data_IF_345283524977
#
_entry.id   IF_345283524977
#
_cell.length_a   1.000
_cell.length_b   1.000
_cell.length_c   1.000
_cell.angle_alpha   90.00
_cell.angle_beta   90.00
_cell.angle_gamma   90.00
#
_symmetry.space_group_name_H-M   'P 1'
#
loop_
_entity.id
_entity.type
_entity.pdbx_description
1 polymer ?
#
# COMPACT_ATOMS: atom_id res chain seq x y z
N UNK A 1 -24.08 16.30 -8.67
CA UNK A 1 -24.45 14.86 -8.78
C UNK A 1 -23.91 14.93 -6.61
N UNK A 2 -25.10 14.51 -6.03
CA UNK A 2 -24.78 14.81 -4.51
C UNK A 2 -23.39 13.47 -3.98
N UNK A 3 -23.36 12.34 -4.79
CA UNK A 3 -22.43 11.16 -4.47
C UNK A 3 -20.99 10.95 -4.96
N UNK A 4 -20.52 12.02 -5.70
CA UNK A 4 -19.57 11.88 -6.68
C UNK A 4 -17.80 11.77 -5.66
N UNK A 5 -18.14 12.63 -4.66
CA UNK A 5 -16.51 12.26 -3.55
C UNK A 5 -16.93 11.04 -3.36
N UNK A 6 -17.83 10.39 -2.61
CA UNK A 6 -18.14 9.01 -2.13
C UNK A 6 -17.22 8.06 -3.19
N UNK A 7 -17.92 8.34 -4.62
CA UNK A 7 -17.29 6.98 -5.78
C UNK A 7 -15.82 7.49 -6.45
N UNK A 8 -15.30 8.72 -6.25
CA UNK A 8 -13.90 9.17 -6.34
C UNK A 8 -13.51 8.56 -5.11
N UNK A 9 -13.36 8.00 -4.00
CA UNK A 9 -13.01 7.50 -2.93
C UNK A 9 -13.63 6.77 -3.27
N UNK A 10 -14.27 5.57 -3.49
CA UNK A 10 -14.24 4.29 -3.63
C UNK A 10 -13.60 3.66 -4.98
N UNK A 11 -13.48 4.31 -5.79
CA UNK A 11 -12.56 4.21 -7.23
C UNK A 11 -10.63 4.66 -6.45
N UNK A 12 -11.02 5.70 -5.84
CA UNK A 12 -9.20 5.54 -5.65
C UNK A 12 -9.04 4.40 -4.34
N UNK A 13 -9.96 3.92 -3.19
CA UNK A 13 -9.63 3.02 -2.15
C UNK A 13 -9.38 1.68 -2.72
N UNK A 14 -10.31 0.98 -3.52
CA UNK A 14 -10.23 -0.34 -4.65
C UNK A 14 -9.07 0.03 -5.63
N UNK A 15 -8.44 1.25 -5.56
CA UNK A 15 -6.73 0.92 -6.90
C UNK A 15 -7.50 0.44 -8.09
N UNK A 16 -9.08 1.03 -8.68
CA UNK A 16 -9.86 0.72 -9.67
C UNK A 16 -8.66 1.77 -11.05
N UNK A 17 -9.07 0.86 -12.37
CA UNK A 17 -8.39 1.35 -13.78
C UNK A 17 -8.82 2.53 -13.43
N UNK A 18 -7.86 3.97 -13.76
CA UNK A 18 -7.82 5.01 -13.44
C UNK A 18 -8.48 5.68 -15.60
N UNK A 19 -9.16 5.11 -16.13
CA UNK A 19 -9.69 4.65 -17.61
C UNK A 19 -11.00 5.65 -17.56
N UNK A 20 -11.60 5.87 -18.77
CA UNK A 20 -12.96 6.08 -19.27
C UNK A 20 -13.78 6.72 -18.12
N UNK A 21 -15.02 5.61 -17.53
CA UNK A 21 -15.68 6.37 -16.95
C UNK A 21 -14.96 7.06 -15.32
N UNK A 22 -14.40 5.76 -15.29
CA UNK A 22 -13.88 5.97 -13.32
C UNK A 22 -12.93 7.04 -13.35
N UNK A 23 -12.45 7.48 -14.50
CA UNK A 23 -11.53 8.91 -15.12
C UNK A 23 -12.15 9.91 -14.44
N UNK A 24 -13.37 9.72 -15.00
CA UNK A 24 -14.30 11.27 -15.41
C UNK A 24 -15.03 11.50 -13.58
N UNK A 25 -15.65 10.14 -13.48
CA UNK A 25 -16.54 10.27 -12.39
C UNK A 25 -15.24 10.67 -10.93
N UNK A 26 -13.81 10.57 -10.88
CA UNK A 26 -13.26 10.43 -9.98
C UNK A 26 -12.88 12.13 -9.75
N UNK A 27 -12.47 12.61 -11.26
CA UNK A 27 -11.87 14.32 -11.89
C UNK A 27 -13.33 14.86 -11.26
N UNK A 28 -14.61 14.51 -11.23
CA UNK A 28 -15.62 15.35 -10.98
C UNK A 28 -15.81 15.00 -9.31
N UNK A 29 -15.40 14.34 -8.24
CA UNK A 29 -15.38 13.80 -7.67
C UNK A 29 -14.49 14.67 -6.79
N UNK A 30 -12.98 14.92 -7.27
CA UNK A 30 -12.01 15.69 -6.55
C UNK A 30 -12.75 16.99 -6.44
N UNK A 31 -12.98 17.59 -7.95
CA UNK A 31 -13.67 18.83 -8.38
C UNK A 31 -15.22 19.18 -6.44
N UNK A 32 -16.04 18.21 -5.93
CA UNK A 32 -16.96 17.92 -5.36
C UNK A 32 -16.06 18.28 -4.19
N UNK A 33 -14.84 17.44 -3.73
CA UNK A 33 -14.33 17.72 -2.74
C UNK A 33 -13.55 19.06 -2.25
N UNK A 34 -13.14 19.98 -3.42
CA UNK A 34 -12.50 21.45 -3.23
C UNK A 34 -13.48 22.05 -2.89
N UNK A 35 -14.95 21.91 -3.64
CA UNK A 35 -16.24 23.28 -3.63
C UNK A 35 -17.06 23.21 -2.65
N UNK A 36 -17.44 21.80 -2.38
CA UNK A 36 -18.49 21.10 -1.38
C UNK A 36 -18.15 20.27 -0.68
N UNK A 37 -17.18 19.81 0.15
CA UNK A 37 -16.57 18.42 0.59
C UNK A 37 -17.69 18.34 1.87
N UNK A 38 -18.64 16.81 1.92
CA UNK A 38 -19.19 16.30 2.79
C UNK A 38 -18.76 16.61 3.72
N UNK A 39 -19.78 16.67 4.91
CA UNK A 39 -19.68 16.80 5.86
C UNK A 39 -18.37 15.97 7.17
N UNK A 40 -18.76 14.92 6.88
CA UNK A 40 -18.01 14.12 7.38
C UNK A 40 -16.90 13.77 7.18
N UNK A 41 -16.29 14.21 6.03
CA UNK A 41 -15.23 14.25 5.41
C UNK A 41 -14.09 15.25 5.39
N UNK A 42 -14.68 15.95 6.29
CA UNK A 42 -14.47 17.87 6.45
C UNK A 42 -13.06 18.13 7.48
N UNK A 43 -13.41 16.61 8.31
CA UNK A 43 -12.42 16.96 9.46
C UNK A 43 -10.97 16.58 9.12
N UNK A 44 -10.79 15.34 8.18
CA UNK A 44 -9.63 14.66 7.16
C UNK A 44 -8.75 15.62 6.80
N UNK A 45 -10.10 16.58 5.97
CA UNK A 45 -9.40 17.90 4.89
C UNK A 45 -8.81 18.74 5.41
N UNK A 46 -8.51 19.07 6.98
CA UNK A 46 -8.44 20.36 7.31
C UNK A 46 -6.75 20.14 7.32
N UNK A 47 -6.18 18.86 7.47
CA UNK A 47 -4.73 18.96 7.04
C UNK A 47 -4.20 18.69 6.10
N UNK A 48 -4.95 18.75 4.79
CA UNK A 48 -4.57 18.49 3.80
C UNK A 48 -4.07 19.68 2.72
N UNK A 49 -3.26 19.68 1.60
CA UNK A 49 -2.49 20.98 0.86
C UNK A 49 -4.31 21.04 -0.23
N UNK A 50 -4.30 21.85 -1.01
CA UNK A 50 -5.33 22.22 -1.85
C UNK A 50 -4.30 22.16 -3.01
N UNK A 51 -4.99 21.96 -4.19
CA UNK A 51 -5.67 20.94 -4.57
C UNK A 51 -6.26 19.82 -4.28
N UNK A 52 -7.01 19.44 -4.01
CA UNK A 52 -7.24 17.58 -3.16
C UNK A 52 -6.87 16.68 -4.26
N UNK A 53 -5.81 16.02 -4.20
CA UNK A 53 -5.77 15.03 -5.10
C UNK A 53 -5.92 13.54 -4.95
N UNK A 54 -6.21 12.08 -5.84
CA UNK A 54 -6.17 10.79 -5.84
C UNK A 54 -5.08 10.02 -4.61
N UNK A 55 -3.81 11.01 -4.39
CA UNK A 55 -2.92 9.99 -3.31
C UNK A 55 -3.68 10.64 -1.61
N UNK A 56 -4.09 12.29 -1.88
CA UNK A 56 -4.97 12.69 -0.37
C UNK A 56 -5.59 11.38 -0.34
N UNK A 57 -6.53 10.95 -1.46
CA UNK A 57 -7.94 9.61 -1.17
C UNK A 57 -7.52 8.67 -0.68
N UNK A 58 -6.36 7.87 -1.62
CA UNK A 58 -5.48 6.48 -1.21
C UNK A 58 -4.86 6.66 0.41
N UNK A 59 -3.80 7.80 0.63
CA UNK A 59 -3.47 7.66 1.39
C UNK A 59 -4.05 8.22 2.94
N UNK A 60 -4.88 9.40 2.93
CA UNK A 60 -5.65 9.92 3.85
C UNK A 60 -7.38 9.87 4.41
N UNK A 61 -7.79 9.41 3.45
CA UNK A 61 -9.20 9.19 3.56
C UNK A 61 -9.27 7.64 3.24
N UNK A 62 -9.14 6.80 2.02
CA UNK A 62 -9.51 5.56 2.61
C UNK A 62 -8.78 4.86 3.77
N UNK A 63 -7.48 4.90 4.11
CA UNK A 63 -6.79 4.34 5.18
C UNK A 63 -8.02 4.54 6.54
N UNK A 64 -8.68 5.72 6.62
CA UNK A 64 -9.20 5.83 7.87
C UNK A 64 -10.40 5.15 8.13
N UNK A 65 -11.27 5.23 6.69
CA UNK A 65 -12.45 4.52 6.55
C UNK A 65 -12.17 2.91 6.58
N UNK A 66 -10.92 2.42 6.11
CA UNK A 66 -10.76 0.92 6.01
C UNK A 66 -10.27 0.82 7.51
N UNK A 67 -9.67 1.64 8.11
CA UNK A 67 -9.81 1.20 9.84
C UNK A 67 -10.81 1.16 10.49
N UNK A 68 -11.77 1.66 10.36
CA UNK A 68 -12.90 1.28 11.21
C UNK A 68 -13.31 -0.22 11.20
N UNK A 69 -13.11 -0.74 10.04
CA UNK A 69 -13.48 -1.91 9.47
C UNK A 69 -12.86 -2.67 10.23
N UNK A 70 -11.76 -2.71 9.99
CA UNK A 70 -10.53 -3.41 10.67
C UNK A 70 -10.51 -3.37 12.26
N UNK A 71 -10.58 -2.33 12.94
CA UNK A 71 -10.49 -2.46 14.70
C UNK A 71 -12.04 -1.64 15.32
N UNK A 72 -12.81 -2.39 14.36
CA UNK A 72 -13.83 -1.81 15.16
C UNK A 72 -14.84 -2.38 14.23
N UNK A 73 -15.90 -1.79 13.64
CA UNK A 73 -17.52 -2.32 12.72
C UNK A 73 -17.45 -1.08 11.70
N UNK A 74 -17.20 -1.48 10.92
CA UNK A 74 -17.47 -0.77 9.40
C UNK A 74 -18.77 0.47 9.43
N UNK A 75 -19.70 -0.23 9.94
CA UNK A 75 -21.14 0.96 10.27
C UNK A 75 -20.43 2.06 10.82
N UNK A 76 -19.33 2.12 11.86
CA UNK A 76 -19.26 3.71 11.87
C UNK A 76 -18.92 4.43 11.04
N UNK A 77 -17.76 3.98 10.01
CA UNK A 77 -17.52 4.67 8.90
C UNK A 77 -18.88 5.43 7.82
N UNK A 78 -19.85 4.43 7.72
CA UNK A 78 -20.87 4.66 6.82
C UNK A 78 -21.98 5.91 7.61
N UNK A 79 -21.67 5.62 8.81
CA UNK A 79 -22.58 6.92 9.91
C UNK A 79 -22.17 7.76 9.49
N UNK A 80 -20.74 7.65 9.54
CA UNK A 80 -19.68 9.15 9.19
C UNK A 80 -20.60 9.79 7.75
N UNK A 81 -20.01 9.06 7.09
CA UNK A 81 -20.09 9.54 5.52
C UNK A 81 -21.60 9.64 5.27
N UNK A 82 -22.82 9.06 5.96
CA UNK A 82 -24.14 9.77 5.70
C UNK A 82 -24.48 10.83 6.84
N UNK A 83 -23.67 11.33 7.38
CA UNK A 83 -24.12 12.23 8.37
C UNK A 83 -23.86 13.63 7.24
N UNK A 84 -25.26 15.03 7.64
CA UNK A 84 -25.27 16.24 7.65
C UNK A 84 -24.95 16.83 8.51
N UNK A 85 -25.00 16.18 9.87
CA UNK A 85 -24.73 17.39 10.96
C UNK A 85 -23.22 17.33 11.23
N UNK A 86 -22.89 18.40 11.27
CA UNK A 86 -21.39 18.57 11.95
C UNK A 86 -21.05 18.10 13.51
N UNK A 87 -22.12 18.41 14.34
CA UNK A 87 -22.11 18.21 15.63
C UNK A 87 -22.07 16.61 16.15
N UNK A 88 -23.01 16.08 14.96
CA UNK A 88 -22.52 14.37 15.01
C UNK A 88 -21.55 13.74 14.44
N UNK A 89 -21.02 14.25 13.30
CA UNK A 89 -19.47 14.27 12.39
C UNK A 89 -18.41 14.07 13.14
N UNK A 90 -18.45 15.02 13.91
CA UNK A 90 -17.06 15.26 14.44
C UNK A 90 -16.35 14.37 15.59
N UNK A 91 -17.31 13.84 16.65
CA UNK A 91 -16.93 12.62 17.41
C UNK A 91 -17.12 11.47 16.79
N UNK A 92 -17.29 10.88 16.01
CA UNK A 92 -16.83 10.31 14.74
C UNK A 92 -16.24 10.08 14.05
N UNK A 93 -15.73 11.27 13.31
CA UNK A 93 -14.29 11.16 12.61
C UNK A 93 -13.18 11.42 13.72
N UNK A 94 -13.24 11.75 14.73
CA UNK A 94 -12.22 11.40 15.63
C UNK A 94 -11.68 10.26 16.18
N UNK A 95 -13.10 9.11 16.25
CA UNK A 95 -13.05 8.12 16.68
C UNK A 95 -12.01 7.37 15.86
N UNK A 96 -12.13 7.24 14.55
CA UNK A 96 -11.96 6.62 12.54
C UNK A 96 -10.47 7.01 12.55
N UNK A 97 -10.21 7.89 13.03
CA UNK A 97 -8.70 8.74 13.32
C UNK A 97 -7.77 7.86 14.09
N UNK A 98 -8.69 7.81 15.48
CA UNK A 98 -8.23 7.39 16.37
C UNK A 98 -7.96 5.42 15.97
N UNK A 99 -8.88 4.99 15.75
CA UNK A 99 -9.03 3.54 15.35
C UNK A 99 -7.31 3.32 14.04
N UNK A 100 -7.34 4.60 13.57
CA UNK A 100 -6.63 4.62 11.99
C UNK A 100 -4.67 4.51 13.00
N UNK A 101 -4.58 5.35 13.99
CA UNK A 101 -3.70 5.69 14.79
C UNK A 101 -3.53 4.09 15.02
N UNK A 102 -4.18 3.83 16.42
CA UNK A 102 -4.36 2.74 16.54
C UNK A 102 -3.60 1.09 15.54
N UNK A 103 -4.32 1.36 14.48
CA UNK A 103 -3.94 0.09 13.40
C UNK A 103 -2.82 0.40 12.84
N UNK A 104 -2.15 1.54 12.89
CA UNK A 104 -0.81 1.87 12.35
C UNK A 104 0.29 1.65 13.71
N UNK A 105 0.27 1.86 14.38
CA UNK A 105 0.98 1.63 15.57
C UNK A 105 1.35 -0.45 15.89
N UNK A 106 -0.10 -0.67 15.79
CA UNK A 106 -0.29 -2.33 16.10
C UNK A 106 0.69 -3.05 14.70
N UNK A 107 -0.17 -2.34 12.92
CA UNK A 107 0.70 -2.88 11.75
C UNK A 107 2.31 -2.44 12.14
N UNK A 108 2.70 -1.53 12.45
CA UNK A 108 4.48 -1.35 12.77
C UNK A 108 5.04 -2.03 14.02
N UNK A 109 4.22 -2.33 14.78
CA UNK A 109 4.49 -3.90 16.09
C UNK A 109 4.56 -5.03 15.57
N UNK A 110 3.44 -5.16 15.03
CA UNK A 110 3.52 -6.90 14.48
C UNK A 110 4.73 -7.12 13.37
N UNK A 111 4.48 -5.98 12.34
CA UNK A 111 5.95 -6.10 11.38
C UNK A 111 7.57 -6.21 11.57
N UNK A 112 7.23 -5.59 13.00
CA UNK A 112 8.61 -5.65 13.67
C UNK A 112 8.71 -7.13 14.39
N UNK A 113 7.75 -7.33 15.45
CA UNK A 113 7.94 -8.53 15.64
C UNK A 113 8.10 -9.79 14.78
N UNK A 114 7.31 -9.71 13.45
CA UNK A 114 7.36 -10.73 12.01
C UNK A 114 9.10 -10.64 11.50
N UNK A 115 9.89 -9.60 11.40
CA UNK A 115 10.78 -9.58 10.97
C UNK A 115 11.60 -10.28 12.02
N UNK A 116 11.79 -9.90 13.21
CA UNK A 116 12.85 -10.56 14.22
C UNK A 116 12.24 -11.82 14.29
N UNK A 117 11.17 -12.42 13.73
CA UNK A 117 11.10 -13.98 14.07
C UNK A 117 11.59 -14.91 12.87
N UNK A 118 11.28 -13.90 11.56
CA UNK A 118 12.12 -14.73 10.63
C UNK A 118 13.81 -14.63 10.52
N UNK A 119 14.59 -13.59 11.44
CA UNK A 119 15.71 -13.96 11.52
C UNK A 119 15.91 -14.55 12.59
N UNK A 120 15.37 -14.89 14.04
CA UNK A 120 15.46 -15.71 14.86
C UNK A 120 15.40 -17.32 14.12
N UNK A 121 14.46 -17.43 13.21
CA UNK A 121 14.07 -18.64 12.48
C UNK A 121 15.47 -19.01 11.43
N UNK A 122 15.85 -18.29 11.29
CA UNK A 122 17.17 -18.22 10.49
C UNK A 122 16.45 -18.56 9.19
N UNK A 123 15.47 -17.97 8.96
CA UNK A 123 14.53 -17.69 7.55
C UNK A 123 14.95 -16.81 6.84
N UNK A 124 15.81 -16.06 6.73
CA UNK A 124 16.23 -15.24 5.71
C UNK A 124 16.92 -15.32 4.34
N UNK A 125 16.84 -16.75 4.05
CA UNK A 125 16.79 -17.67 3.06
C UNK A 125 16.19 -18.32 1.96
N UNK A 126 15.09 -18.03 2.95
CA UNK A 126 13.74 -18.94 1.95
C UNK A 126 13.39 -18.13 0.93
N UNK A 127 12.77 -19.37 0.40
CA UNK A 127 11.79 -18.80 -1.13
C UNK A 127 10.57 -18.35 -0.95
N UNK A 128 10.25 -18.23 0.40
CA UNK A 128 8.50 -17.98 1.17
C UNK A 128 8.94 -17.56 2.36
N UNK A 129 7.91 -17.04 2.73
CA UNK A 129 7.77 -16.18 4.54
C UNK A 129 6.43 -16.92 4.97
N UNK A 130 6.65 -17.48 5.87
CA UNK A 130 5.45 -17.98 6.64
C UNK A 130 5.71 -17.19 8.34
N UNK A 131 4.66 -16.75 8.78
CA UNK A 131 5.32 -16.63 10.06
C UNK A 131 3.80 -16.27 10.98
N UNK A 132 3.66 -16.86 12.35
CA UNK A 132 2.68 -16.91 13.02
C UNK A 132 2.91 -16.18 14.57
N UNK A 133 1.68 -15.88 15.11
CA UNK A 133 2.12 -15.65 16.67
C UNK A 133 0.47 -15.37 17.04
N UNK A 134 0.15 -16.06 18.00
CA UNK A 134 -1.48 -15.84 18.49
C UNK A 134 -1.95 -14.72 18.60
N UNK A 135 -1.23 -13.78 19.03
CA UNK A 135 -1.66 -12.67 20.15
C UNK A 135 -1.74 -11.64 18.62
N UNK A 136 -1.47 -11.77 17.54
CA UNK A 136 -1.86 -10.53 15.82
C UNK A 136 -3.21 -10.49 15.67
N UNK A 137 -3.31 -9.00 15.61
CA UNK A 137 -4.39 -8.73 15.19
C UNK A 137 -4.84 -9.19 13.84
N UNK A 138 -6.17 -10.01 13.54
CA UNK A 138 -6.91 -10.15 12.48
C UNK A 138 -6.72 -9.10 11.63
N UNK A 139 -7.35 -8.31 12.05
CA UNK A 139 -7.84 -7.16 11.21
C UNK A 139 -6.56 -6.66 10.22
N UNK A 140 -5.39 -7.03 10.72
CA UNK A 140 -3.93 -6.08 10.05
C UNK A 140 -2.77 -7.20 9.52
N UNK A 141 -2.85 -8.34 10.07
CA UNK A 141 -1.94 -9.49 9.25
C UNK A 141 -1.72 -9.42 7.50
N UNK A 142 -2.88 -8.48 6.87
CA UNK A 142 -2.96 -8.35 5.67
C UNK A 142 -2.16 -7.33 5.15
N UNK A 143 -2.08 -6.22 6.14
CA UNK A 143 -1.07 -5.26 5.86
C UNK A 143 0.47 -5.52 6.37
N UNK A 144 0.77 -6.39 7.31
CA UNK A 144 1.86 -6.91 7.50
C UNK A 144 2.05 -7.70 6.82
N UNK A 145 1.61 -8.78 6.21
CA UNK A 145 1.98 -9.37 4.53
C UNK A 145 2.84 -8.52 3.75
N UNK A 146 2.04 -7.88 3.48
CA UNK A 146 2.43 -6.60 2.45
C UNK A 146 3.47 -5.98 2.50
N UNK A 147 3.64 -5.33 4.00
CA UNK A 147 5.19 -4.65 4.53
C UNK A 147 6.20 -5.90 4.18
N UNK A 148 6.03 -6.61 5.00
CA UNK A 148 7.40 -8.17 4.62
C UNK A 148 7.74 -8.15 3.64
N UNK A 149 7.07 -8.60 2.39
CA UNK A 149 7.67 -8.65 1.10
C UNK A 149 8.21 -6.81 0.35
N UNK A 150 8.35 -6.17 1.41
CA UNK A 150 9.16 -4.92 0.73
C UNK A 150 10.46 -5.19 1.75
N UNK A 151 10.84 -5.79 2.71
CA UNK A 151 11.64 -6.11 2.98
C UNK A 151 12.47 -7.57 2.11
N UNK A 152 11.82 -8.53 2.29
CA UNK A 152 12.33 -9.77 1.27
C UNK A 152 11.13 -10.06 0.21
N UNK A 153 11.11 -9.44 -0.55
CA UNK A 153 10.55 -9.63 -2.27
C UNK A 153 10.45 -11.29 -2.36
N UNK A 154 9.31 -11.77 -1.40
CA UNK A 154 9.37 -12.72 -1.93
C UNK A 154 7.57 -13.16 -1.33
N UNK A 155 7.07 -14.37 -1.56
CA UNK A 155 5.76 -14.94 -1.22
C UNK A 155 5.73 -15.09 0.44
N UNK A 156 4.43 -14.12 0.36
CA UNK A 156 4.19 -13.94 2.23
C UNK A 156 2.74 -14.65 2.74
N UNK A 157 2.91 -15.28 3.81
CA UNK A 157 1.97 -15.59 4.62
C UNK A 157 1.78 -15.22 6.03
N UNK A 158 0.74 -14.21 6.05
CA UNK A 158 0.94 -13.81 7.76
C UNK A 158 -0.14 -14.96 8.61
N UNK A 159 -0.01 -15.57 9.55
CA UNK A 159 -0.73 -16.20 10.39
C UNK A 159 -1.18 -15.75 11.95
N UNK A 160 -1.96 -15.58 12.78
CA UNK A 160 -2.52 -15.80 13.66
C UNK A 160 -4.08 -16.38 14.45
N UNK A 161 -4.25 -16.56 15.39
CA UNK A 161 -5.30 -17.52 16.05
C UNK A 161 -6.36 -16.49 16.44
N UNK A 162 -7.33 -17.36 15.92
CA UNK A 162 -8.69 -16.67 15.79
C UNK A 162 -10.06 -17.82 16.25
N UNK A 163 -10.61 -18.06 16.92
CA UNK A 163 -11.64 -18.89 17.82
C UNK A 163 -10.86 -20.42 17.60
N UNK A 164 -10.19 -21.23 18.14
CA UNK A 164 -9.48 -22.21 17.86
C UNK A 164 -8.96 -22.67 16.43
N UNK A 165 -8.47 -21.78 15.85
CA UNK A 165 -8.01 -21.95 14.43
C UNK A 165 -7.23 -20.91 13.31
N UNK A 166 -6.15 -21.14 13.27
CA UNK A 166 -5.23 -20.39 12.57
C UNK A 166 -5.73 -19.56 11.43
N UNK A 167 -6.14 -18.45 11.52
CA UNK A 167 -6.64 -17.63 10.41
C UNK A 167 -5.21 -16.98 9.16
N UNK A 168 -5.31 -16.65 8.02
CA UNK A 168 -4.26 -16.29 7.71
C UNK A 168 -4.43 -15.06 6.92
N UNK A 169 -3.56 -14.43 6.02
CA UNK A 169 -3.16 -13.51 5.14
C UNK A 169 -1.88 -14.05 3.96
N UNK A 170 -2.28 -14.27 2.61
CA UNK A 170 -1.67 -14.53 1.56
C UNK A 170 -0.85 -12.70 0.56
N UNK A 171 0.29 -12.84 0.51
CA UNK A 171 0.27 -11.77 -0.51
C UNK A 171 1.30 -12.16 -1.28
N UNK A 172 1.64 -11.78 -2.65
CA UNK A 172 2.44 -12.69 -3.22
C UNK A 172 3.31 -11.68 -4.02
N UNK A 173 4.63 -11.40 -4.71
CA UNK A 173 5.30 -10.82 -5.46
C UNK A 173 5.12 -11.07 -6.91
N UNK A 174 5.39 -10.25 -7.92
CA UNK A 174 4.95 -9.90 -8.89
C UNK A 174 5.63 -11.17 -9.40
N UNK A 175 4.23 -11.80 -11.00
CA UNK A 175 4.52 -12.96 -11.73
C UNK A 175 4.44 -14.36 -10.64
N UNK A 176 4.23 -14.37 -9.27
CA UNK A 176 4.14 -15.70 -8.98
C UNK A 176 2.71 -16.05 -8.63
N UNK A 177 2.15 -16.75 -8.23
CA UNK A 177 0.64 -17.23 -7.94
C UNK A 177 0.20 -17.35 -6.46
N UNK A 178 -0.32 -16.95 -5.86
CA UNK A 178 0.07 -17.37 -4.44
C UNK A 178 -1.51 -18.02 -3.72
N UNK A 179 -2.20 -18.24 -5.01
CA UNK A 179 -3.47 -18.77 -5.17
C UNK A 179 -3.47 -20.01 -5.39
N UNK A 180 -2.48 -20.94 -6.64
CA UNK A 180 -1.84 -21.51 -7.21
C UNK A 180 -1.49 -22.46 -6.05
N UNK A 181 -0.31 -21.35 -4.95
CA UNK A 181 0.35 -21.83 -4.15
C UNK A 181 -0.26 -22.16 -2.89
N UNK A 182 -1.60 -22.01 -2.23
CA UNK A 182 -2.70 -21.95 -1.43
C UNK A 182 -3.41 -23.67 -2.46
N UNK A 183 -3.47 -23.74 -3.36
CA UNK A 183 -4.31 -24.97 -3.82
C UNK A 183 -3.13 -26.31 -3.58
N UNK A 184 -1.84 -25.80 -3.92
CA UNK A 184 -0.94 -27.05 -4.14
C UNK A 184 -0.58 -27.69 -2.37
N UNK A 185 -1.39 -26.81 -1.46
CA UNK A 185 -1.32 -26.48 0.14
C UNK A 185 -2.66 -27.08 0.96
N UNK A 186 -3.75 -27.87 -0.19
CA UNK A 186 -5.15 -27.24 0.59
C UNK A 186 -5.37 -28.69 1.20
N UNK A 187 -4.41 -29.36 1.32
CA UNK A 187 -4.71 -30.76 2.40
C UNK A 187 -4.32 -30.57 3.54
N UNK A 188 -3.62 -29.39 4.03
CA UNK A 188 -3.43 -28.21 5.09
C UNK A 188 -3.97 -27.83 5.90
N UNK A 189 -5.57 -27.51 4.76
CA UNK A 189 -6.28 -26.18 5.21
C UNK A 189 -7.83 -26.51 5.49
N UNK A 190 -8.31 -25.72 6.06
CA UNK A 190 -9.59 -25.82 6.46
C UNK A 190 -10.52 -25.25 4.93
N UNK A 191 -9.72 -23.92 4.71
CA UNK A 191 -10.16 -23.37 3.54
C UNK A 191 -9.39 -22.51 3.61
N UNK A 192 -9.47 -21.75 2.08
CA UNK A 192 -8.78 -20.11 1.23
C UNK A 192 -9.52 -19.89 0.43
N UNK A 193 -9.18 -18.91 -0.51
CA UNK A 193 -9.96 -18.24 -0.82
C UNK A 193 -9.23 -17.08 -1.39
N UNK A 194 -9.34 -16.22 -2.68
CA UNK A 194 -8.54 -14.98 -2.89
C UNK A 194 -7.98 -15.25 -4.48
N UNK A 195 -7.23 -14.72 -4.62
CA UNK A 195 -6.80 -14.38 -6.21
C UNK A 195 -5.20 -14.34 -6.31
N UNK A 196 -4.87 -14.56 -7.37
CA UNK A 196 -3.08 -14.13 -7.91
C UNK A 196 -2.08 -13.33 -6.99
N UNK A 197 -2.70 -12.22 -6.36
CA UNK A 197 -1.73 -11.31 -5.97
C UNK A 197 -2.29 -11.54 -3.78
N UNK A 198 -3.41 -11.84 -3.39
CA UNK A 198 -3.97 -12.01 -2.32
C UNK A 198 -5.04 -12.55 -2.28
N UNK A 199 -4.64 -13.51 -1.42
CA UNK A 199 -5.76 -14.60 -0.40
C UNK A 199 -6.12 -14.57 1.01
N UNK A 200 -6.69 -15.57 1.28
CA UNK A 200 -6.96 -15.45 2.90
C UNK A 200 -7.20 -17.04 2.91
N UNK A 201 -6.74 -17.41 4.06
CA UNK A 201 -6.50 -19.16 4.40
C UNK A 201 -7.25 -19.11 5.98
N UNK A 202 -7.35 -20.70 6.31
CA UNK A 202 -7.49 -20.86 7.55
C UNK A 202 -7.11 -22.48 7.99
N UNK A 203 -6.29 -23.04 8.97
CA UNK A 203 -5.32 -23.69 9.01
C UNK A 203 -5.81 -24.73 10.65
N UNK A 204 -6.04 -25.55 10.99
CA UNK A 204 -5.31 -26.06 12.35
C UNK A 204 -4.36 -25.67 12.46
N UNK A 205 -4.32 -25.58 14.16
CA UNK A 205 -2.77 -25.04 14.72
C UNK A 205 -2.03 -26.50 14.14
N UNK A 206 -2.56 -27.46 14.38
CA UNK A 206 -1.37 -28.87 14.24
C UNK A 206 -1.15 -28.87 12.76
N UNK A 207 -1.37 -28.51 11.89
CA UNK A 207 -0.97 -28.24 10.34
C UNK A 207 -0.32 -27.06 9.85
N UNK A 208 0.23 -26.04 10.70
CA UNK A 208 1.27 -25.00 10.92
C UNK A 208 2.57 -25.55 9.93
N UNK A 209 2.93 -26.53 10.45
CA UNK A 209 4.59 -27.33 10.00
C UNK A 209 4.24 -27.45 8.81
N UNK A 210 3.58 -28.22 8.27
CA UNK A 210 3.41 -29.19 7.39
C UNK A 210 2.74 -28.29 5.82
N UNK A 211 1.53 -27.52 6.18
CA UNK A 211 1.67 -25.88 5.30
C UNK A 211 2.55 -25.33 5.47
N UNK A 212 3.87 -24.72 6.14
CA UNK A 212 5.23 -24.04 5.79
C UNK A 212 5.65 -25.20 5.14
N UNK A 213 5.98 -26.18 5.21
CA UNK A 213 7.07 -26.37 4.52
C UNK A 213 6.38 -26.70 3.12
N UNK A 214 5.30 -27.39 2.79
CA UNK A 214 4.60 -27.25 1.75
C UNK A 214 4.56 -26.02 0.76
N UNK A 215 4.10 -24.83 1.34
CA UNK A 215 4.37 -23.80 0.98
C UNK A 215 6.09 -23.52 0.56
N UNK A 216 6.90 -23.27 1.04
CA UNK A 216 7.69 -23.23 0.34
C UNK A 216 8.70 -24.08 -0.22
N UNK A 217 8.23 -25.46 -0.26
CA UNK A 217 8.44 -26.32 -1.33
C UNK A 217 7.92 -26.24 -2.81
N UNK A 218 6.74 -25.34 -2.70
CA UNK A 218 5.77 -24.60 -3.66
C UNK A 218 6.51 -23.63 -4.01
N UNK A 219 7.00 -22.90 -3.40
CA UNK A 219 7.53 -21.29 -3.91
C UNK A 219 9.13 -21.71 -4.13
N UNK A 220 9.98 -22.76 -3.56
CA UNK A 220 11.02 -22.86 -4.07
C UNK A 220 11.19 -23.32 -6.05
N UNK A 221 9.93 -24.10 -5.66
CA UNK A 221 10.39 -24.98 -7.15
C UNK A 221 9.64 -24.06 -8.22
N UNK A 222 8.58 -23.04 -7.83
CA UNK A 222 8.06 -22.44 -8.94
C UNK A 222 8.48 -20.65 -9.39
N UNK A 223 9.13 -20.31 -8.08
CA UNK A 223 9.77 -18.81 -8.28
C UNK A 223 11.17 -18.83 -9.38
N UNK A 224 10.59 -17.66 -10.13
CA UNK A 224 11.46 -17.61 -11.17
C UNK A 224 12.69 -16.83 -10.70
N UNK A 225 14.25 -16.46 -10.51
CA UNK A 225 14.98 -15.76 -10.22
C UNK A 225 14.71 -14.13 -10.92
N UNK A 226 14.14 -13.80 -11.77
CA UNK A 226 13.67 -12.64 -12.09
C UNK A 226 12.37 -11.83 -11.41
N UNK A 227 11.86 -12.69 -10.53
CA UNK A 227 10.11 -13.09 -9.62
C UNK A 227 11.13 -12.14 -8.15
N UNK A 228 12.36 -12.57 -7.66
CA UNK A 228 12.72 -12.55 -6.26
C UNK A 228 13.28 -10.51 -6.29
N UNK A 229 13.68 -9.85 -7.68
CA UNK A 229 14.05 -8.77 -7.45
C UNK A 229 12.86 -7.82 -7.99
N UNK A 230 12.92 -6.90 -7.63
CA UNK A 230 12.08 -5.38 -7.59
C UNK A 230 12.49 -5.44 -8.57
N UNK A 231 11.84 -4.94 -10.19
CA UNK A 231 11.46 -4.22 -11.09
C UNK A 231 11.03 -2.91 -10.85
N UNK A 232 11.67 -1.87 -11.66
CA UNK A 232 10.95 -0.55 -11.92
C UNK A 232 10.98 -0.17 -13.42
N UNK A 233 9.60 0.02 -13.92
CA UNK A 233 9.49 0.20 -15.28
C UNK A 233 9.56 1.72 -15.16
N UNK A 234 9.72 2.27 -16.76
CA UNK A 234 9.98 4.26 -16.92
C UNK A 234 8.94 3.81 -18.12
N UNK A 235 8.80 4.92 -18.37
CA UNK A 235 7.95 5.99 -19.83
C UNK A 235 8.96 6.10 -20.90
N UNK A 236 9.84 6.52 -20.48
CA UNK A 236 10.85 7.32 -20.89
C UNK A 236 11.99 7.82 -20.69
N UNK A 237 13.29 7.51 -21.21
CA UNK A 237 14.66 8.69 -21.00
C UNK A 237 14.43 9.86 -21.28
N UNK A 238 15.19 10.86 -20.44
CA UNK A 238 15.29 12.13 -20.84
C UNK A 238 16.89 13.11 -19.78
N UNK A 239 16.96 13.36 -20.22
CA UNK A 239 17.98 14.54 -20.25
C UNK A 239 17.15 14.92 -19.11
N UNK A 240 18.28 16.17 -18.26
CA UNK A 240 17.22 17.03 -17.15
C UNK A 240 16.83 18.85 -17.86
N UNK A 241 17.29 18.80 -18.90
CA UNK A 241 16.90 20.16 -20.02
C UNK A 241 15.70 20.02 -20.27
N UNK A 242 15.65 18.69 -20.89
CA UNK A 242 13.85 18.57 -21.11
C UNK A 242 13.11 18.67 -19.95
N UNK A 243 13.45 18.60 -18.61
CA UNK A 243 12.08 18.81 -17.52
C UNK A 243 11.71 20.05 -17.49
N UNK A 244 11.51 20.38 -18.42
CA UNK A 244 10.89 22.09 -18.28
C UNK A 244 9.51 22.36 -17.52
N UNK A 245 9.42 23.86 -16.80
CA UNK A 245 8.07 23.75 -16.59
C UNK A 245 6.71 23.54 -17.73
N UNK A 246 6.79 23.76 -18.75
CA UNK A 246 5.80 23.51 -19.87
C UNK A 246 5.52 21.54 -20.01
N UNK A 247 6.66 20.98 -20.25
CA UNK A 247 6.54 19.45 -19.71
C UNK A 247 5.28 19.20 -18.14
N UNK A 248 5.90 19.77 -16.89
CA UNK A 248 5.23 19.56 -15.99
C UNK A 248 3.54 20.27 -15.46
N UNK A 249 3.48 20.97 -16.80
CA UNK A 249 1.56 21.73 -17.06
C UNK A 249 1.58 20.73 -17.36
N UNK A 250 1.76 19.98 -19.20
CA UNK A 250 1.54 19.19 -19.89
C UNK A 250 0.95 17.83 -19.05
N UNK A 251 2.00 17.21 -18.55
CA UNK A 251 1.95 15.98 -17.18
C UNK A 251 0.56 16.39 -16.47
N UNK A 252 0.53 17.09 -15.81
CA UNK A 252 -0.49 17.64 -14.54
C UNK A 252 -1.80 17.73 -15.34
N UNK A 253 -2.19 18.03 -16.66
CA UNK A 253 -3.31 18.60 -17.72
C UNK A 253 -3.61 16.63 -17.39
N UNK A 254 -2.36 15.27 -17.62
CA UNK A 254 -3.22 13.91 -17.32
C UNK A 254 -3.97 13.41 -16.51
N UNK A 255 -3.47 14.04 -15.20
CA UNK A 255 -4.47 13.79 -13.82
C UNK A 255 -6.22 13.80 -14.26
N UNK A 256 -6.64 12.96 -13.14
CA UNK A 256 -6.62 12.51 -12.27
C UNK A 256 -5.80 11.38 -12.43
N UNK A 257 -4.40 10.55 -11.94
CA UNK A 257 -3.50 9.90 -12.15
C UNK A 257 -4.14 8.43 -10.90
N UNK A 258 -3.87 7.15 -11.66
CA UNK A 258 -3.83 6.18 -10.91
C UNK A 258 -3.69 4.60 -11.78
N UNK A 259 -3.95 3.63 -11.96
CA UNK A 259 -3.61 2.14 -11.92
C UNK A 259 -4.27 2.62 -13.84
N UNK A 260 -3.54 1.77 -14.59
CA UNK A 260 -3.19 2.49 -16.40
C UNK A 260 -3.59 3.81 -16.85
N UNK A 261 -3.51 4.74 -15.97
CA UNK A 261 -3.34 6.42 -16.31
C UNK A 261 -1.97 6.66 -15.01
N UNK A 262 -1.04 6.07 -14.88
CA UNK A 262 -0.11 6.68 -14.05
C UNK A 262 0.47 7.61 -13.88
N UNK A 263 1.44 8.59 -13.16
CA UNK A 263 2.17 9.93 -13.67
C UNK A 263 3.21 8.99 -14.14
N UNK A 264 3.44 9.67 -15.44
CA UNK A 264 5.33 9.05 -16.16
C UNK A 264 6.36 9.08 -15.15
N UNK A 265 7.08 8.35 -15.36
CA UNK A 265 8.17 7.92 -14.66
C UNK A 265 9.43 8.10 -15.47
N UNK A 266 10.61 8.71 -15.67
CA UNK A 266 11.09 9.17 -16.24
C UNK A 266 12.53 8.86 -15.87
N UNK A 267 13.23 8.42 -16.47
CA UNK A 267 15.08 7.91 -16.24
C UNK A 267 15.76 8.66 -16.88
N UNK A 268 16.80 8.99 -15.77
CA UNK A 268 18.18 9.74 -17.03
C UNK A 268 19.70 9.10 -16.42
N UNK A 269 20.30 8.77 -16.96
CA UNK A 269 21.42 7.89 -17.07
C UNK A 269 22.61 8.95 -17.06
N UNK A 270 23.74 8.27 -16.41
CA UNK A 270 25.25 8.54 -16.19
C UNK A 270 25.11 10.08 -15.23
N UNK A 271 23.73 10.07 -14.18
CA UNK A 271 23.99 11.40 -13.26
C UNK A 271 25.11 10.87 -12.25
N UNK A 272 25.79 12.18 -12.03
CA UNK A 272 26.78 12.43 -10.63
C UNK A 272 26.18 13.45 -9.59
N UNK A 273 26.50 13.33 -7.87
CA UNK A 273 26.42 14.22 -7.49
C UNK A 273 26.83 15.17 -7.87
N UNK A 274 26.31 16.64 -7.50
CA UNK A 274 26.95 17.98 -7.62
C UNK A 274 27.46 18.05 -6.64
N UNK A 275 27.26 17.49 -5.37
CA UNK A 275 28.05 17.76 -3.96
C UNK A 275 27.42 18.39 -2.95
N UNK A 276 25.88 18.17 -3.21
CA UNK A 276 25.46 18.79 -2.26
C UNK A 276 23.67 18.22 -1.69
N UNK A 277 23.99 16.83 -2.44
CA UNK A 277 23.39 15.79 -1.90
C UNK A 277 23.89 15.22 -0.61
N UNK A 278 22.44 15.29 -0.02
CA UNK A 278 22.50 15.45 1.79
C UNK A 278 21.27 14.33 2.59
N UNK A 279 21.56 13.38 3.34
CA UNK A 279 20.51 13.51 4.03
C UNK A 279 19.47 14.27 4.97
N UNK A 280 18.35 13.88 5.38
CA UNK A 280 16.89 15.26 5.51
C UNK A 280 15.57 14.46 6.03
N UNK A 281 15.32 14.94 6.83
CA UNK A 281 13.87 14.61 7.39
C UNK A 281 14.19 14.42 8.64
N UNK A 282 12.73 14.25 9.58
CA UNK A 282 13.07 13.75 11.12
C UNK A 282 14.39 13.03 11.59
N UNK A 283 14.18 11.77 10.56
CA UNK A 283 15.38 10.66 11.10
C UNK A 283 16.32 10.53 10.24
N UNK A 284 16.28 11.75 9.49
CA UNK A 284 17.37 11.84 8.28
C UNK A 284 17.47 10.18 7.36
N UNK A 285 16.55 10.00 7.19
CA UNK A 285 15.71 8.83 6.15
C UNK A 285 15.28 9.14 4.75
N UNK A 286 15.78 10.37 4.32
CA UNK A 286 15.44 10.97 3.01
C UNK A 286 16.78 11.28 2.24
N UNK A 287 16.66 11.53 1.10
CA UNK A 287 17.93 12.17 0.47
C UNK A 287 17.71 13.29 -0.01
N UNK A 288 17.91 14.23 0.23
CA UNK A 288 18.04 15.77 -0.46
C UNK A 288 18.99 15.49 -1.85
N UNK A 289 19.06 15.33 -3.06
CA UNK A 289 19.68 15.10 -4.25
C UNK A 289 20.37 16.52 -4.85
N UNK A 290 21.06 16.44 -4.72
CA UNK A 290 21.43 17.73 -5.87
C UNK A 290 22.38 16.98 -7.15
N UNK A 291 22.33 16.78 -8.16
CA UNK A 291 22.51 16.22 -9.20
C UNK A 291 22.85 16.54 -10.36
N UNK A 292 23.99 16.29 -11.16
CA UNK A 292 24.30 16.55 -12.64
C UNK A 292 23.90 15.42 -13.88
N UNK A 293 23.72 15.47 -14.67
CA UNK A 293 23.34 14.67 -15.80
C UNK A 293 24.91 14.39 -17.10
N UNK A 294 24.84 13.73 -17.73
CA UNK A 294 26.07 13.83 -18.52
C UNK A 294 25.71 14.88 -19.75
N UNK A 295 25.14 15.80 -19.73
CA UNK A 295 24.83 16.95 -20.39
C UNK A 295 25.24 18.14 -19.88
N UNK A 296 25.55 18.42 -18.19
CA UNK A 296 26.14 19.54 -17.31
C UNK A 296 24.83 19.99 -16.76
N UNK A 297 23.16 19.71 -16.97
CA UNK A 297 22.29 19.97 -16.31
C UNK A 297 22.10 19.58 -15.27
N UNK A 298 21.78 20.90 -14.17
CA UNK A 298 22.10 20.16 -12.66
C UNK A 298 20.56 19.96 -12.38
N UNK A 299 19.74 19.17 -10.67
CA UNK A 299 18.34 18.66 -11.14
C UNK A 299 18.69 18.59 -9.48
N UNK A 300 17.36 19.35 -8.66
CA UNK A 300 17.28 18.96 -7.10
C UNK A 300 16.25 18.03 -7.35
N UNK A 301 16.46 17.20 -6.21
CA UNK A 301 15.42 16.52 -6.08
C UNK A 301 15.43 15.55 -4.64
N UNK A 302 14.20 14.85 -4.17
CA UNK A 302 14.09 14.25 -3.10
C UNK A 302 13.76 12.65 -3.81
N UNK A 303 14.50 12.28 -2.40
CA UNK A 303 14.34 10.29 -2.93
C UNK A 303 13.91 9.68 -1.33
N UNK A 304 12.52 9.58 -1.37
CA UNK A 304 12.23 9.27 0.15
C UNK A 304 12.76 8.15 0.64
N UNK A 305 12.76 7.81 1.53
CA UNK A 305 13.41 6.87 2.64
C UNK A 305 14.60 5.89 1.86
N UNK A 306 15.15 7.07 1.18
CA UNK A 306 16.66 6.28 0.54
C UNK A 306 17.80 6.37 1.19
N UNK A 307 17.75 7.51 2.56
CA UNK A 307 19.33 8.12 3.02
C UNK A 307 19.87 6.65 4.01
N UNK A 308 19.57 5.62 3.94
CA UNK A 308 19.92 4.26 4.27
C UNK A 308 21.61 3.50 3.45
#
# INVERSE_FOLDING_TARGET
MPYLDLVATAIAADIVPMEGENRTLTFLGLQQFQENPRIGLQFFLKTLKKPIKVTDLVFVIAPRINAAGRMDHGLSAVKLLMTDNLKLALPKARSIDFFNTERRSTDERITEEALQQIVLNEETMCSSTVVFHPSWHKGVIGIVASRLIETYYRPTVVLTESEGVLSGSARSVSGFDVYQALEACSDFMIQFGGHKYAAGLTLKPEQLTEFKQCFEAYAKAHLLPEQLQPTYSYDLELHFDALTPKLYRIINQMAPFGPKNMRPVFVTHLCKDAGGTRAVGKEDNHLKLEIIDAGGTRFQGIAFGMAR
#
